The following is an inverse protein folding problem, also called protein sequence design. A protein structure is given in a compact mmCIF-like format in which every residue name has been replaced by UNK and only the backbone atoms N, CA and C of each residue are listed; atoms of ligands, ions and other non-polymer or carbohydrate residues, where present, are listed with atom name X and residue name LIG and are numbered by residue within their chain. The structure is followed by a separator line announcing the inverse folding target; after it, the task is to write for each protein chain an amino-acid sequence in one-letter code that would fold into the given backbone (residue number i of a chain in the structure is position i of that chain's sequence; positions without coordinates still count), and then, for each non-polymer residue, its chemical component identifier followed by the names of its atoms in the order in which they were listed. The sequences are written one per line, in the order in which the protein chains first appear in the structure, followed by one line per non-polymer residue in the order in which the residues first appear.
data_IF_826322872040
#
_entry.id   IF_826322872040
#
_cell.length_a   1.000
_cell.length_b   1.000
_cell.length_c   1.000
_cell.angle_alpha   90.00
_cell.angle_beta   90.00
_cell.angle_gamma   90.00
#
_symmetry.space_group_name_H-M   'P 1'
#
loop_
_entity.id
_entity.type
_entity.pdbx_description
1 polymer ?
#
# COMPACT_ATOMS: atom_id res chain seq x y z
N UNK A 1 16.00 -38.65 -48.96
CA UNK A 1 15.06 -38.01 -49.20
C UNK A 1 16.05 -36.65 -49.68
N UNK A 2 17.12 -35.76 -50.75
CA UNK A 2 17.80 -34.52 -50.36
C UNK A 2 16.28 -33.36 -50.59
N UNK A 3 16.73 -32.24 -50.02
CA UNK A 3 16.38 -31.38 -50.46
C UNK A 3 17.31 -29.73 -50.88
N UNK A 4 17.53 -29.44 -51.78
CA UNK A 4 18.34 -28.72 -52.61
C UNK A 4 18.60 -27.33 -51.61
N UNK A 5 19.68 -26.40 -51.49
CA UNK A 5 19.51 -25.18 -51.52
C UNK A 5 19.61 -24.28 -52.54
N UNK A 6 19.04 -23.53 -52.99
CA UNK A 6 18.95 -22.54 -53.64
C UNK A 6 19.40 -20.84 -53.04
N UNK A 7 20.07 -20.53 -54.21
CA UNK A 7 21.21 -19.39 -53.92
C UNK A 7 20.77 -17.93 -53.66
N UNK A 8 21.45 -17.35 -52.63
CA UNK A 8 21.07 -15.83 -52.87
C UNK A 8 20.70 -15.01 -54.40
N UNK A 9 20.00 -13.89 -53.73
CA UNK A 9 19.97 -12.62 -54.80
C UNK A 9 20.18 -10.97 -54.07
N UNK A 10 21.40 -10.68 -54.00
CA UNK A 10 21.39 -8.95 -53.17
C UNK A 10 20.60 -8.39 -53.94
N UNK A 11 20.10 -7.65 -52.90
CA UNK A 11 19.29 -6.36 -53.05
C UNK A 11 19.66 -5.28 -52.14
N UNK A 12 20.02 -3.95 -52.71
CA UNK A 12 20.81 -2.85 -52.18
C UNK A 12 20.32 -2.13 -51.15
N UNK A 13 20.35 -1.22 -50.05
CA UNK A 13 19.90 -0.83 -48.68
C UNK A 13 19.81 0.58 -49.66
N UNK A 14 18.44 1.45 -49.68
CA UNK A 14 18.87 2.79 -49.45
C UNK A 14 18.79 3.87 -47.99
N UNK A 15 20.26 3.98 -48.06
CA UNK A 15 20.16 5.37 -47.01
C UNK A 15 19.29 5.67 -46.37
N UNK A 16 18.83 5.85 -44.87
CA UNK A 16 18.11 6.28 -44.16
C UNK A 16 18.19 7.84 -43.56
N UNK A 17 16.83 8.84 -44.80
CA UNK A 17 17.27 10.25 -44.43
C UNK A 17 16.87 10.54 -42.91
N UNK A 18 17.85 11.06 -42.49
CA UNK A 18 17.49 11.96 -41.28
C UNK A 18 15.63 12.83 -40.71
N UNK A 19 14.93 12.09 -40.24
CA UNK A 19 14.02 13.22 -39.54
C UNK A 19 14.31 13.37 -38.45
N UNK A 20 14.10 15.03 -37.87
CA UNK A 20 13.92 15.39 -37.05
C UNK A 20 12.59 15.39 -36.15
N UNK A 21 12.95 14.65 -35.36
CA UNK A 21 11.67 14.19 -34.33
C UNK A 21 12.00 15.43 -33.32
N UNK A 22 10.76 15.87 -33.09
CA UNK A 22 10.90 17.44 -32.41
C UNK A 22 10.13 16.60 -31.42
N UNK A 23 10.67 15.86 -29.96
CA UNK A 23 10.22 15.69 -28.94
C UNK A 23 9.35 16.51 -28.21
N UNK A 24 8.02 15.97 -28.48
CA UNK A 24 7.04 16.51 -27.75
C UNK A 24 7.29 15.43 -26.30
N UNK A 25 7.74 16.51 -25.45
CA UNK A 25 7.48 15.93 -23.83
C UNK A 25 6.21 15.59 -23.63
N UNK A 26 5.63 14.77 -23.82
CA UNK A 26 4.49 14.33 -23.26
C UNK A 26 4.06 14.49 -21.63
N UNK A 27 3.20 15.20 -21.30
CA UNK A 27 2.64 15.26 -19.95
C UNK A 27 2.32 13.63 -19.41
N UNK A 28 2.98 13.62 -18.51
CA UNK A 28 3.19 11.94 -18.07
C UNK A 28 1.65 12.02 -17.35
N UNK A 29 0.67 11.42 -17.82
CA UNK A 29 -0.42 11.32 -17.21
C UNK A 29 -0.29 11.11 -15.58
N UNK A 30 -1.05 12.12 -14.72
CA UNK A 30 -0.92 12.06 -13.09
C UNK A 30 -1.84 10.35 -13.14
N UNK A 31 -1.29 9.59 -12.58
CA UNK A 31 -1.75 8.38 -12.06
C UNK A 31 -1.75 8.17 -10.30
N UNK A 32 -2.75 7.34 -9.87
CA UNK A 32 -3.05 7.36 -8.90
C UNK A 32 -3.63 9.16 -8.14
N UNK A 33 -4.07 8.80 -6.80
CA UNK A 33 -4.77 9.89 -6.44
C UNK A 33 -3.60 10.75 -5.54
N UNK A 34 -3.88 12.30 -5.10
CA UNK A 34 -3.37 12.88 -4.19
C UNK A 34 -4.11 13.31 -3.44
N UNK A 35 -3.67 12.68 -2.30
CA UNK A 35 -3.97 13.21 -0.76
C UNK A 35 -3.83 13.11 0.54
N UNK A 36 -3.85 14.20 0.77
CA UNK A 36 -3.29 14.88 1.75
C UNK A 36 -1.73 15.08 1.41
N UNK A 37 -1.04 15.30 0.51
CA UNK A 37 0.05 15.77 -0.21
C UNK A 37 0.93 14.09 -0.29
N UNK A 38 0.27 12.85 0.08
CA UNK A 38 0.31 11.50 -0.74
C UNK A 38 0.34 11.00 -1.92
N UNK A 39 1.01 10.74 -2.82
CA UNK A 39 0.78 9.70 -3.94
C UNK A 39 -0.10 8.82 -3.81
N UNK A 40 -0.77 8.34 -3.98
CA UNK A 40 -1.54 7.00 -3.61
C UNK A 40 -1.99 6.44 -5.09
N UNK A 41 -1.13 5.14 -5.33
CA UNK A 41 -1.59 4.55 -6.55
C UNK A 41 -1.70 2.99 -6.14
N UNK A 42 -2.80 1.96 -6.50
CA UNK A 42 -2.60 0.73 -6.72
C UNK A 42 -3.98 0.18 -7.53
N UNK A 43 -4.34 -1.40 -7.46
CA UNK A 43 -5.42 -1.49 -7.52
C UNK A 43 -6.15 -2.62 -6.26
N UNK A 44 -6.94 -2.22 -6.40
CA UNK A 44 -7.91 -3.31 -5.20
C UNK A 44 -9.40 -3.22 -5.88
N UNK A 45 -9.42 -4.77 -6.09
CA UNK A 45 -10.97 -4.90 -6.21
C UNK A 45 -10.68 -5.99 -5.78
N UNK A 46 -12.05 -6.61 -4.62
CA UNK A 46 -12.61 -8.23 -3.93
C UNK A 46 -12.40 -9.09 -4.67
N UNK A 47 -11.42 -10.42 -4.07
CA UNK A 47 -11.19 -11.61 -4.64
C UNK A 47 -10.41 -11.71 -6.21
N UNK A 48 -9.79 -10.28 -6.63
CA UNK A 48 -9.13 -10.41 -8.12
C UNK A 48 -7.82 -9.58 -7.86
N UNK A 49 -7.42 -9.08 -6.78
CA UNK A 49 -5.96 -8.37 -6.79
C UNK A 49 -6.74 -7.10 -5.53
N UNK A 50 -5.40 -7.07 -4.49
CA UNK A 50 -5.04 -5.73 -4.07
C UNK A 50 -3.71 -5.63 -3.60
N UNK A 51 -3.21 -4.08 -4.15
CA UNK A 51 -2.07 -3.31 -3.68
C UNK A 51 -2.29 -2.22 -3.96
N UNK A 52 -1.50 -1.63 -2.54
CA UNK A 52 -2.12 0.26 -2.50
C UNK A 52 -0.20 0.23 -2.37
N UNK A 53 0.08 1.41 -3.44
CA UNK A 53 1.22 1.38 -3.48
C UNK A 53 1.33 3.09 -2.95
N UNK A 54 2.53 3.60 -2.08
CA UNK A 54 2.95 4.46 -1.61
C UNK A 54 4.08 5.34 -1.95
N UNK A 55 4.63 5.20 -3.24
CA UNK A 55 5.70 5.69 -3.87
C UNK A 55 6.80 6.67 -3.00
N UNK A 56 6.21 7.83 -2.58
CA UNK A 56 7.22 8.72 -1.60
C UNK A 56 7.30 8.48 -0.44
N UNK A 57 6.71 7.19 0.25
CA UNK A 57 7.20 6.48 1.33
C UNK A 57 7.82 5.21 0.69
N UNK A 58 8.37 4.84 -0.01
CA UNK A 58 9.23 3.59 -0.95
C UNK A 58 8.37 1.78 -0.41
N UNK A 59 7.04 1.79 0.01
CA UNK A 59 6.39 1.09 0.20
C UNK A 59 5.04 0.80 -0.29
N UNK A 60 4.61 -0.96 -0.04
CA UNK A 60 3.41 -1.07 -0.45
C UNK A 60 2.85 -1.94 0.50
N UNK A 61 1.41 -1.85 0.17
CA UNK A 61 -0.20 -2.97 1.27
C UNK A 61 -0.37 -3.92 0.10
N UNK A 62 -0.02 -5.44 0.65
CA UNK A 62 -0.54 -6.04 -0.05
C UNK A 62 0.18 -6.42 -1.36
N UNK A 63 -0.14 -7.65 -2.16
CA UNK A 63 0.24 -7.97 -3.56
C UNK A 63 -0.46 -8.61 -4.63
N UNK A 64 -1.40 -8.85 -4.80
CA UNK A 64 -2.41 -9.99 -5.07
C UNK A 64 -1.87 -10.50 -6.81
N UNK A 65 -1.58 -9.56 -7.07
CA UNK A 65 -1.11 -9.91 -8.88
C UNK A 65 0.36 -9.08 -9.04
N UNK A 66 0.79 -8.12 -8.68
CA UNK A 66 2.23 -7.95 -8.12
C UNK A 66 1.89 -6.67 -9.21
N UNK A 67 1.29 -5.39 -9.93
CA UNK A 67 1.26 -4.74 -10.46
C UNK A 67 3.05 -3.90 -11.01
N UNK A 68 3.05 -3.57 -11.91
CA UNK A 68 4.43 -3.18 -12.27
C UNK A 68 5.06 -2.36 -11.23
N UNK A 69 4.48 -1.32 -11.34
CA UNK A 69 4.85 -0.02 -10.29
C UNK A 69 4.98 -0.39 -8.51
N UNK A 70 4.47 -1.62 -8.00
CA UNK A 70 5.04 -2.30 -6.31
C UNK A 70 6.19 -2.59 -6.88
N UNK A 71 7.07 -2.92 -7.66
CA UNK A 71 8.23 -4.14 -7.92
C UNK A 71 9.64 -2.62 -7.65
N UNK A 72 9.29 -0.93 -7.66
CA UNK A 72 9.69 -0.41 -7.08
C UNK A 72 9.67 -0.77 -5.41
N UNK A 73 9.19 -0.72 -4.81
CA UNK A 73 8.96 -0.11 -3.62
C UNK A 73 9.72 -0.85 -2.57
N UNK A 74 10.36 -1.22 -1.62
CA UNK A 74 11.41 -1.35 -1.21
C UNK A 74 10.51 -2.37 0.14
N UNK A 75 9.63 -1.69 0.38
CA UNK A 75 9.05 -2.45 1.52
C UNK A 75 7.69 -2.64 1.12
N UNK A 76 7.14 -3.90 1.61
CA UNK A 76 5.61 -4.30 1.84
C UNK A 76 5.37 -4.95 2.97
N UNK A 77 3.90 -4.55 3.18
CA UNK A 77 3.32 -5.19 3.96
C UNK A 77 2.04 -6.19 3.63
N UNK A 78 1.59 -7.44 3.85
CA UNK A 78 0.92 -8.23 3.87
C UNK A 78 -0.37 -7.99 4.95
N UNK A 79 -1.13 -8.18 4.76
CA UNK A 79 -2.34 -7.75 5.74
C UNK A 79 -2.94 -9.32 6.06
N UNK A 80 -2.79 -10.40 5.17
CA UNK A 80 -3.09 -11.64 5.64
C UNK A 80 -3.11 -12.44 4.45
N UNK A 81 -3.37 -13.86 4.45
CA UNK A 81 -3.17 -14.78 3.60
C UNK A 81 -4.13 -14.90 2.14
N UNK A 82 -5.22 -14.70 1.90
CA UNK A 82 -6.03 -14.96 0.83
C UNK A 82 -5.19 -14.26 -0.65
N UNK A 83 -5.50 -14.84 -1.60
CA UNK A 83 -4.56 -14.87 -2.62
C UNK A 83 -4.60 -13.55 -3.51
N UNK A 84 -5.70 -12.74 -3.45
CA UNK A 84 -6.09 -11.41 -3.84
C UNK A 84 -5.06 -10.33 -2.95
N UNK A 85 -4.60 -10.92 -1.99
CA UNK A 85 -3.77 -10.09 -1.24
C UNK A 85 -2.25 -10.39 -1.55
N UNK A 86 -1.96 -11.80 -1.77
CA UNK A 86 -0.36 -12.46 -1.09
C UNK A 86 -0.24 -13.03 -2.51
N UNK A 87 -0.90 -13.20 -3.82
CA UNK A 87 -0.48 -14.22 -5.06
C UNK A 87 0.63 -13.63 -5.58
N UNK A 88 0.78 -12.48 -5.82
CA UNK A 88 1.73 -11.80 -6.76
C UNK A 88 3.01 -11.86 -6.03
N UNK A 89 3.23 -12.08 -4.29
CA UNK A 89 4.67 -11.76 -3.50
C UNK A 89 6.00 -12.79 -4.43
N UNK A 90 5.93 -14.00 -4.83
CA UNK A 90 6.88 -14.76 -5.12
C UNK A 90 7.42 -13.99 -7.05
N UNK A 91 6.39 -13.95 -7.82
CA UNK A 91 6.49 -12.53 -8.89
C UNK A 91 7.41 -11.16 -8.71
N UNK A 92 6.57 -10.62 -7.22
CA UNK A 92 7.62 -9.82 -6.99
C UNK A 92 8.70 -9.68 -6.17
N UNK A 93 8.84 -10.51 -6.16
CA UNK A 93 10.60 -11.17 -5.54
C UNK A 93 11.91 -11.12 -6.28
N UNK A 94 11.06 -11.94 -7.67
CA UNK A 94 11.51 -12.47 -9.14
C UNK A 94 12.25 -11.55 -9.69
N UNK A 95 11.02 -10.25 -9.78
CA UNK A 95 11.14 -9.27 -10.72
C UNK A 95 12.20 -8.10 -10.39
N UNK A 96 11.94 -8.11 -9.01
CA UNK A 96 13.41 -7.36 -8.41
C UNK A 96 14.49 -7.96 -8.40
N UNK A 97 14.23 -9.47 -8.34
CA UNK A 97 15.87 -10.07 -8.89
C UNK A 97 16.63 -9.42 -10.39
N UNK A 98 15.61 -10.07 -11.22
CA UNK A 98 15.72 -9.75 -12.79
C UNK A 98 16.31 -8.53 -12.61
N UNK A 99 15.80 -7.15 -12.30
CA UNK A 99 16.12 -5.59 -13.11
C UNK A 99 17.33 -5.63 -11.57
N UNK A 100 18.01 -6.54 -10.84
CA UNK A 100 18.86 -6.21 -9.87
C UNK A 100 19.02 -5.06 -8.92
N UNK A 101 17.79 -5.22 -8.61
CA UNK A 101 17.09 -4.39 -7.12
C UNK A 101 18.03 -4.99 -6.09
N UNK A 102 17.55 -3.59 -5.07
CA UNK A 102 17.87 -4.16 -3.71
C UNK A 102 17.11 -5.52 -3.17
N UNK A 103 17.40 -6.44 -2.48
CA UNK A 103 16.04 -7.45 -2.00
C UNK A 103 15.21 -6.30 -1.14
N UNK A 104 14.14 -6.95 -1.45
CA UNK A 104 12.65 -5.89 -0.42
C UNK A 104 12.46 -6.57 1.09
N UNK A 105 12.56 -5.77 1.55
CA UNK A 105 11.53 -6.18 2.97
C UNK A 105 10.43 -6.49 3.05
N UNK A 106 9.96 -7.67 3.42
CA UNK A 106 8.31 -7.82 3.59
C UNK A 106 7.91 -8.27 4.67
N UNK A 107 7.08 -7.81 5.09
CA UNK A 107 6.25 -7.97 6.36
C UNK A 107 5.25 -8.48 6.58
N UNK A 108 5.08 -9.84 7.17
CA UNK A 108 3.64 -10.25 7.12
C UNK A 108 3.38 -10.75 8.31
N UNK A 109 1.98 -11.31 8.52
CA UNK A 109 1.49 -11.61 10.38
C UNK A 109 1.99 -12.58 10.42
N UNK A 110 2.16 -13.09 11.79
CA UNK A 110 2.96 -13.69 12.60
C UNK A 110 2.41 -15.05 11.74
N UNK A 111 1.10 -15.24 12.06
CA UNK A 111 0.46 -16.60 11.62
C UNK A 111 0.29 -17.18 10.49
N UNK A 112 0.86 -16.47 9.05
CA UNK A 112 1.11 -16.48 7.76
C UNK A 112 2.50 -16.87 7.63
N UNK A 113 4.07 -16.41 8.40
CA UNK A 113 4.79 -16.69 8.07
C UNK A 113 6.06 -17.91 7.25
N UNK A 114 5.20 -19.19 8.03
CA UNK A 114 5.95 -20.42 7.78
C UNK A 114 5.22 -20.90 6.55
N UNK A 115 4.13 -20.36 6.15
CA UNK A 115 3.37 -20.67 4.86
C UNK A 115 4.03 -19.93 3.75
N UNK A 116 4.53 -18.70 4.02
CA UNK A 116 5.32 -17.67 3.28
C UNK A 116 6.76 -17.76 3.06
N UNK A 117 7.33 -18.61 3.76
CA UNK A 117 8.49 -19.25 3.65
C UNK A 117 8.70 -20.52 3.05
N UNK A 118 7.24 -21.54 2.99
CA UNK A 118 7.47 -22.47 2.11
C UNK A 118 6.86 -22.49 0.90
N UNK A 119 6.36 -20.99 0.45
CA UNK A 119 5.70 -20.73 -1.15
C UNK A 119 7.07 -20.29 -1.96
N UNK A 120 8.17 -19.37 -1.18
CA UNK A 120 9.10 -19.27 -1.34
C UNK A 120 10.26 -20.47 -1.55
N UNK A 121 10.22 -21.67 -0.54
CA UNK A 121 10.98 -22.97 -1.09
C UNK A 121 10.30 -23.61 -2.02
N UNK A 122 8.80 -23.52 -2.15
CA UNK A 122 8.36 -24.29 -3.49
C UNK A 122 9.01 -23.58 -4.86
N UNK A 123 9.13 -22.56 -4.99
CA UNK A 123 9.55 -22.04 -6.46
C UNK A 123 11.05 -21.47 -6.54
N UNK A 124 11.58 -21.83 -5.19
CA UNK A 124 13.16 -22.06 -5.29
C UNK A 124 13.60 -23.17 -6.34
N UNK A 125 12.74 -24.45 -5.70
CA UNK A 125 12.91 -25.58 -6.56
C UNK A 125 12.57 -26.10 -7.35
N UNK A 126 11.45 -24.94 -7.97
CA UNK A 126 10.89 -25.01 -9.46
C UNK A 126 11.74 -24.15 -10.27
N UNK A 127 12.44 -23.35 -9.95
CA UNK A 127 13.28 -22.46 -11.01
C UNK A 127 14.80 -22.29 -10.46
N UNK A 128 15.18 -22.49 -9.72
CA UNK A 128 16.72 -22.41 -8.91
C UNK A 128 16.68 -21.12 -8.92
N UNK A 129 15.86 -19.95 -8.56
CA UNK A 129 16.29 -19.10 -8.60
C UNK A 129 16.66 -18.59 -6.89
N UNK A 130 17.12 -17.80 -6.62
CA UNK A 130 17.70 -17.71 -5.42
C UNK A 130 16.32 -16.71 -4.40
N UNK A 131 15.76 -16.13 -5.43
CA UNK A 131 14.54 -14.89 -4.86
C UNK A 131 14.85 -14.22 -3.52
N UNK A 132 16.20 -13.45 -3.39
CA UNK A 132 16.33 -13.10 -2.37
C UNK A 132 15.54 -11.74 -1.62
N UNK A 133 15.14 -11.75 -0.62
CA UNK A 133 14.34 -11.01 0.38
C UNK A 133 14.73 -11.15 1.74
N UNK A 134 14.42 -9.84 2.82
CA UNK A 134 13.94 -10.08 4.03
C UNK A 134 12.60 -10.47 4.50
N UNK A 135 12.25 -11.33 5.34
CA UNK A 135 10.74 -11.63 5.59
C UNK A 135 10.83 -11.63 7.33
N UNK A 136 10.16 -10.77 7.68
CA UNK A 136 9.87 -10.21 8.76
C UNK A 136 8.44 -10.74 9.43
N UNK A 137 8.50 -11.57 10.35
CA UNK A 137 7.11 -11.50 11.00
C UNK A 137 6.82 -10.27 12.12
N UNK A 138 5.30 -9.63 11.89
CA UNK A 138 5.11 -8.20 12.79
C UNK A 138 3.77 -9.03 13.47
N UNK A 139 3.86 -9.00 14.82
CA UNK A 139 2.36 -9.33 15.66
C UNK A 139 1.72 -7.85 15.54
N UNK A 140 0.10 -8.15 16.10
CA UNK A 140 -0.48 -6.74 16.64
C UNK A 140 0.15 -6.29 17.39
N UNK A 141 0.55 -4.74 17.50
CA UNK A 141 1.24 -4.25 18.56
C UNK A 141 2.72 -3.85 18.63
N UNK A 142 3.33 -4.68 17.81
CA UNK A 142 4.24 -4.37 17.35
C UNK A 142 5.21 -3.23 16.30
N UNK A 143 6.28 -2.73 16.69
CA UNK A 143 6.85 -1.82 15.78
C UNK A 143 7.79 -1.67 15.26
N UNK A 144 7.80 -1.33 13.92
CA UNK A 144 9.49 -0.95 13.45
C UNK A 144 9.82 -0.14 12.82
N UNK A 145 11.19 0.21 13.22
CA UNK A 145 11.42 1.46 12.35
C UNK A 145 12.27 1.05 11.00
N UNK A 146 11.51 1.49 9.85
CA UNK A 146 11.94 1.46 8.32
C UNK A 146 12.84 2.88 8.14
N UNK A 147 13.39 3.82 8.80
CA UNK A 147 14.42 4.68 8.61
C UNK A 147 14.11 5.44 9.66
N UNK A 148 14.95 6.67 9.68
CA UNK A 148 14.90 7.76 11.19
C UNK A 148 13.92 8.15 11.46
N UNK A 149 12.99 8.64 10.08
CA UNK A 149 11.90 9.67 9.84
C UNK A 149 10.44 8.65 9.91
N UNK A 150 10.72 7.65 9.53
CA UNK A 150 10.00 6.67 9.46
C UNK A 150 9.44 5.33 10.45
N UNK A 151 8.71 4.77 11.33
CA UNK A 151 8.23 3.52 11.56
C UNK A 151 6.85 3.22 10.95
N UNK A 152 6.37 1.90 11.46
CA UNK A 152 5.29 1.39 11.26
C UNK A 152 4.81 0.60 12.41
N UNK A 153 3.31 0.33 12.78
CA UNK A 153 2.96 -0.39 13.86
C UNK A 153 1.89 -1.46 13.02
N UNK A 154 1.38 -2.62 13.21
CA UNK A 154 0.32 -3.67 13.51
C UNK A 154 -0.34 -3.15 14.40
N UNK A 155 -1.56 -3.42 13.53
CA UNK A 155 -3.33 -3.20 14.52
C UNK A 155 -4.09 -4.39 14.02
N UNK A 156 -5.00 -4.82 14.93
CA UNK A 156 -6.04 -5.28 15.10
C UNK A 156 -6.71 -5.01 13.69
N UNK A 157 -7.33 -6.18 12.69
CA UNK A 157 -8.33 -6.04 12.51
C UNK A 157 -9.23 -7.41 12.42
N UNK A 158 -10.22 -7.44 11.91
CA UNK A 158 -10.72 -8.47 11.75
C UNK A 158 -12.05 -9.19 10.71
N UNK A 159 -10.85 -10.12 10.63
CA UNK A 159 -11.71 -10.81 9.08
C UNK A 159 -11.67 -12.56 9.60
N UNK A 160 -11.87 -12.98 8.31
CA UNK A 160 -12.42 -14.51 8.44
C UNK A 160 -11.13 -15.71 8.52
N UNK A 161 -10.08 -15.13 8.53
CA UNK A 161 -8.56 -15.63 8.94
C UNK A 161 -7.92 -14.59 9.30
N UNK A 162 -6.64 -15.23 10.31
CA UNK A 162 -6.25 -14.22 11.16
C UNK A 162 -5.42 -13.17 9.78
N UNK A 163 -5.69 -11.92 10.67
CA UNK A 163 -5.39 -10.06 9.39
C UNK A 163 -4.76 -9.77 10.29
N UNK A 164 -4.13 -8.59 10.22
CA UNK A 164 -3.80 -7.30 10.72
C UNK A 164 -4.04 -5.97 9.73
N UNK A 165 -4.18 -4.90 10.15
CA UNK A 165 -3.54 -3.60 9.27
C UNK A 165 -2.32 -2.92 9.95
N UNK A 166 -1.79 -1.91 9.30
CA UNK A 166 -0.67 -1.19 9.39
C UNK A 166 -1.02 0.24 9.43
N UNK A 167 -0.26 0.93 10.33
CA UNK A 167 -0.29 2.30 10.55
C UNK A 167 1.18 2.83 10.33
N UNK A 168 1.62 3.28 9.43
CA UNK A 168 2.71 4.54 9.04
C UNK A 168 2.34 5.80 10.25
N UNK A 169 3.95 5.81 10.62
CA UNK A 169 4.24 7.14 11.45
C UNK A 169 4.99 8.13 10.83
N UNK A 170 5.04 9.28 10.49
CA UNK A 170 6.35 10.41 10.66
C UNK A 170 7.20 10.29 11.98
N UNK A 171 8.32 10.58 11.74
CA UNK A 171 9.01 10.78 12.94
C UNK A 171 9.66 11.80 12.91
N UNK A 172 9.68 12.89 13.25
CA UNK A 172 10.11 14.11 13.48
C UNK A 172 10.87 14.45 14.95
N UNK A 173 12.13 15.27 14.94
CA UNK A 173 12.49 15.99 16.20
C UNK A 173 12.24 17.67 16.11
N UNK A 174 11.96 17.70 16.78
CA UNK A 174 11.49 19.18 16.99
C UNK A 174 12.28 20.28 18.27
N UNK A 175 12.61 21.16 18.05
CA UNK A 175 13.10 21.55 19.28
C UNK A 175 12.85 21.75 20.21
N UNK A 176 13.62 21.58 21.56
CA UNK A 176 12.75 21.82 22.66
C UNK A 176 12.32 23.65 22.94
N UNK A 177 10.61 24.10 23.61
CA UNK A 177 10.93 25.46 24.00
C UNK A 177 11.13 25.82 24.44
N UNK A 178 12.39 25.85 25.29
CA UNK A 178 13.55 26.42 26.11
C UNK A 178 14.52 26.72 25.21
N UNK A 179 14.65 26.00 24.14
CA UNK A 179 15.93 26.43 23.02
C UNK A 179 15.51 27.16 21.77
N UNK A 180 14.05 27.29 22.25
CA UNK A 180 13.47 28.44 20.47
C UNK A 180 13.61 29.76 20.45
N UNK A 181 14.78 30.44 19.47
CA UNK A 181 15.48 32.02 19.64
C UNK A 181 16.42 31.51 19.82
N UNK A 182 17.14 30.57 20.25
CA UNK A 182 18.77 30.57 20.29
C UNK A 182 19.36 30.63 19.09
N UNK A 183 20.64 31.61 19.01
CA UNK A 183 21.80 31.13 18.03
C UNK A 183 22.19 29.99 17.72
N UNK A 184 21.93 30.08 16.45
CA UNK A 184 22.76 28.72 15.60
C UNK A 184 24.06 27.71 16.54
N UNK A 185 24.59 29.17 16.78
CA UNK A 185 26.10 28.54 17.47
C UNK A 185 25.72 28.00 18.81
N UNK A 186 24.87 28.70 19.49
CA UNK A 186 24.62 28.05 21.22
C UNK A 186 23.97 26.75 20.94
N UNK A 187 22.77 26.40 19.61
CA UNK A 187 22.31 24.97 19.41
C UNK A 187 23.30 24.48 19.41
N UNK A 188 24.62 24.61 18.48
CA UNK A 188 25.82 23.71 18.16
C UNK A 188 26.21 23.03 19.40
N UNK A 189 26.74 24.50 20.26
CA UNK A 189 27.46 23.98 21.08
C UNK A 189 26.50 23.03 22.16
N UNK A 190 25.32 22.99 22.87
CA UNK A 190 24.49 22.19 23.09
C UNK A 190 24.48 20.90 22.91
N UNK A 191 24.58 20.60 21.29
CA UNK A 191 24.55 19.52 20.70
C UNK A 191 26.06 18.38 20.73
N UNK A 192 26.75 19.51 20.93
CA UNK A 192 28.21 18.94 21.25
C UNK A 192 28.34 18.60 22.48
N UNK A 193 28.11 19.00 23.36
CA UNK A 193 27.67 18.87 24.87
C UNK A 193 26.79 17.73 24.97
N UNK A 194 26.22 17.01 24.39
CA UNK A 194 25.41 15.95 24.39
C UNK A 194 24.01 16.03 24.97
N UNK A 195 23.86 17.67 25.16
CA UNK A 195 22.67 18.04 26.07
C UNK A 195 21.27 17.68 24.66
N UNK A 196 20.42 16.75 25.27
CA UNK A 196 18.95 16.25 24.44
C UNK A 196 18.31 17.87 23.77
N UNK A 197 18.31 18.25 22.84
CA UNK A 197 17.86 19.91 22.51
C UNK A 197 16.19 19.65 22.01
N UNK A 198 15.84 18.42 22.00
CA UNK A 198 14.96 18.00 20.79
C UNK A 198 13.99 16.92 21.25
N UNK A 199 12.50 17.43 21.25
CA UNK A 199 11.44 15.84 21.46
C UNK A 199 11.16 15.78 19.87
N UNK A 200 11.06 13.67 20.71
CA UNK A 200 10.90 13.50 19.45
C UNK A 200 9.41 13.39 19.38
N UNK A 201 8.45 13.59 18.21
CA UNK A 201 7.20 13.60 17.99
C UNK A 201 6.69 12.88 16.83
N UNK A 202 6.06 11.46 17.21
CA UNK A 202 5.48 10.91 15.73
C UNK A 202 4.11 11.06 16.23
N UNK A 203 3.75 11.32 14.44
CA UNK A 203 2.41 11.32 13.93
C UNK A 203 2.25 10.16 13.21
N UNK A 204 0.45 9.54 13.63
CA UNK A 204 -0.09 8.71 12.09
C UNK A 204 -0.27 9.30 11.50
N UNK A 205 0.29 8.92 10.03
CA UNK A 205 0.26 9.35 8.87
C UNK A 205 -0.89 8.63 7.95
N UNK A 206 -0.55 7.33 8.00
CA UNK A 206 -1.62 6.54 7.03
C UNK A 206 -1.95 5.33 7.88
N UNK A 207 -2.97 4.73 7.54
CA UNK A 207 -3.44 3.33 8.49
C UNK A 207 -4.13 2.89 6.91
N UNK A 208 -3.29 1.77 7.15
CA UNK A 208 -4.33 0.50 5.78
C UNK A 208 -4.70 -0.74 6.95
N UNK A 209 -5.99 -0.81 6.60
CA UNK A 209 -6.70 -1.99 7.20
C UNK A 209 -6.46 -2.98 6.42
N UNK A 210 -6.17 -3.51 5.33
CA UNK A 210 -6.66 -4.57 4.27
C UNK A 210 -7.95 -4.88 4.59
N UNK A 211 -8.30 -6.30 4.49
CA UNK A 211 -9.76 -6.99 4.95
C UNK A 211 -10.42 -6.96 6.77
N UNK A 212 -11.35 -6.39 6.56
CA UNK A 212 -12.00 -6.44 7.54
C UNK A 212 -13.41 -6.21 8.50
N UNK A 213 -13.71 -6.95 9.13
CA UNK A 213 -15.05 -6.21 9.63
C UNK A 213 -15.53 -4.92 10.11
N UNK A 214 -16.07 -3.84 10.06
CA UNK A 214 -16.37 -2.86 10.82
C UNK A 214 -15.76 -2.78 12.40
N UNK A 215 -16.09 -3.46 13.02
CA UNK A 215 -15.30 -3.93 14.61
C UNK A 215 -13.62 -3.27 14.75
N UNK A 216 -13.05 -3.18 14.20
CA UNK A 216 -11.82 -2.10 14.13
C UNK A 216 -11.80 -0.92 14.54
N UNK A 217 -13.17 -0.23 14.08
CA UNK A 217 -13.38 0.80 14.47
C UNK A 217 -14.02 1.45 15.51
N UNK A 218 -14.40 -0.08 16.57
CA UNK A 218 -15.15 -0.16 17.81
C UNK A 218 -13.85 -0.19 18.78
N UNK A 219 -13.08 -0.43 18.46
CA UNK A 219 -11.47 -1.21 18.79
C UNK A 219 -10.90 -0.09 19.94
N UNK A 220 -11.04 0.40 20.79
CA UNK A 220 -9.51 1.31 21.44
C UNK A 220 -8.75 1.26 21.24
N UNK A 221 -7.73 0.16 21.05
CA UNK A 221 -6.23 -0.04 20.62
C UNK A 221 -6.28 0.53 19.51
N UNK A 222 -7.40 0.72 18.70
CA UNK A 222 -7.10 1.12 17.14
C UNK A 222 -7.21 2.67 16.85
N UNK A 223 -7.39 3.60 18.23
CA UNK A 223 -7.42 5.10 18.06
C UNK A 223 -6.47 5.46 17.12
N UNK A 224 -5.54 4.70 17.33
CA UNK A 224 -4.52 5.72 16.06
C UNK A 224 -4.25 5.80 14.44
N UNK A 225 -5.02 4.40 14.30
CA UNK A 225 -5.77 4.19 13.25
C UNK A 225 -6.78 5.29 12.56
N UNK A 226 -7.92 5.78 13.57
CA UNK A 226 -9.01 6.79 13.77
C UNK A 226 -8.41 7.79 13.29
N UNK A 227 -7.20 8.13 13.86
CA UNK A 227 -6.80 9.20 14.16
C UNK A 227 -5.55 9.71 12.51
N UNK A 228 -5.20 8.36 12.55
CA UNK A 228 -4.41 8.45 11.30
C UNK A 228 -4.77 9.99 10.04
N UNK A 229 -3.46 10.67 9.56
CA UNK A 229 -4.16 11.47 8.53
C UNK A 229 -4.88 11.27 7.06
N UNK A 230 -4.54 10.37 6.72
CA UNK A 230 -5.34 8.72 5.40
C UNK A 230 -5.67 7.51 6.57
N UNK A 231 -6.78 7.33 6.13
CA UNK A 231 -6.94 6.12 6.74
C UNK A 231 -7.27 5.28 5.10
N UNK A 232 -6.86 4.07 4.94
CA UNK A 232 -7.27 3.50 4.22
C UNK A 232 -7.78 1.79 4.47
N UNK A 233 -9.34 2.09 3.79
CA UNK A 233 -10.08 1.09 4.40
C UNK A 233 -10.92 0.69 3.49
N UNK A 234 -10.75 -0.86 3.52
CA UNK A 234 -12.18 -1.75 2.42
C UNK A 234 -13.39 -1.18 2.59
N UNK A 235 -14.35 -1.23 1.73
CA UNK A 235 -15.81 -1.19 1.54
C UNK A 235 -16.17 -2.23 0.26
N UNK A 236 -15.81 -3.68 0.75
CA UNK A 236 -16.41 -4.58 -0.49
C UNK A 236 -17.80 -4.35 -0.94
N UNK A 237 -18.98 -4.02 0.03
CA UNK A 237 -20.40 -3.56 -0.24
C UNK A 237 -21.03 -1.97 -0.45
N UNK A 238 -21.32 -1.88 -1.37
CA UNK A 238 -21.57 0.10 -1.44
C UNK A 238 -23.01 0.08 -0.97
N UNK A 239 -23.80 -1.19 -1.67
CA UNK A 239 -25.36 -0.76 -2.25
C UNK A 239 -26.36 -2.09 -1.13
N UNK A 240 -27.31 -1.75 -1.04
CA UNK A 240 -28.43 -2.26 0.40
C UNK A 240 -28.93 -3.39 -0.68
N UNK A 241 -28.28 -3.98 -1.61
CA UNK A 241 -28.38 -5.46 -2.08
C UNK A 241 -27.88 -6.48 -1.38
N UNK A 242 -26.78 -6.45 -0.78
CA UNK A 242 -26.26 -6.65 0.22
C UNK A 242 -25.96 -6.07 1.47
N UNK A 243 -26.63 -6.86 2.35
CA UNK A 243 -27.10 -6.12 3.91
C UNK A 243 -25.40 -6.25 4.75
N UNK A 244 -25.47 -5.64 5.72
CA UNK A 244 -24.35 -5.68 6.16
C UNK A 244 -23.70 -6.89 7.14
N UNK A 245 -24.96 -7.37 7.60
CA UNK A 245 -24.64 -9.17 8.08
C UNK A 245 -24.23 -9.97 6.85
N UNK A 246 -24.45 -9.62 5.98
CA UNK A 246 -23.83 -10.76 4.87
C UNK A 246 -22.76 -10.22 4.18
N UNK A 247 -22.20 -8.78 4.39
CA UNK A 247 -20.89 -8.25 4.50
C UNK A 247 -19.52 -9.08 5.59
N UNK A 248 -20.40 -9.06 7.13
CA UNK A 248 -19.87 -9.54 8.14
C UNK A 248 -19.37 -11.29 8.17
N UNK A 249 -20.49 -11.96 7.47
CA UNK A 249 -20.25 -13.68 7.27
C UNK A 249 -19.44 -13.56 6.60
N UNK A 250 -18.74 -12.60 5.30
CA UNK A 250 -17.53 -13.41 4.39
C UNK A 250 -16.36 -12.21 5.25
N UNK A 251 -16.47 -11.40 6.52
CA UNK A 251 -15.29 -10.62 7.25
C UNK A 251 -14.92 -9.37 6.49
N UNK A 252 -15.79 -9.27 5.52
CA UNK A 252 -16.01 -7.55 5.21
C UNK A 252 -17.25 -6.40 5.82
N UNK A 253 -16.46 -5.42 5.30
CA UNK A 253 -17.43 -4.31 6.02
C UNK A 253 -18.34 -3.19 4.70
N UNK A 254 -19.48 -3.19 5.14
CA UNK A 254 -19.99 -2.46 4.40
C UNK A 254 -19.96 -1.14 4.33
N UNK A 255 -20.69 -0.71 3.68
CA UNK A 255 -20.47 1.43 3.43
C UNK A 255 -21.27 1.80 4.58
N UNK A 256 -22.58 1.58 4.81
CA UNK A 256 -23.42 1.90 5.59
C UNK A 256 -23.10 1.87 7.03
N UNK A 257 -21.88 0.37 7.41
CA UNK A 257 -21.01 0.33 8.75
C UNK A 257 -20.18 1.40 8.72
N UNK A 258 -19.47 2.19 7.79
CA UNK A 258 -18.55 3.56 8.15
C UNK A 258 -19.20 4.52 8.38
N UNK A 259 -20.57 4.87 7.31
CA UNK A 259 -21.81 5.92 7.71
C UNK A 259 -22.18 5.73 9.31
N UNK A 260 -22.39 4.53 9.62
CA UNK A 260 -22.85 4.58 11.62
C UNK A 260 -21.95 5.10 12.00
N UNK A 261 -20.45 4.59 11.85
CA UNK A 261 -19.06 4.75 12.96
C UNK A 261 -18.53 6.38 12.82
N UNK A 262 -19.20 7.28 11.17
CA UNK A 262 -18.33 8.16 11.14
C UNK A 262 -18.18 9.30 12.26
N UNK A 263 -18.62 9.66 13.24
CA UNK A 263 -17.90 10.08 14.28
C UNK A 263 -16.78 10.22 15.07
N UNK A 264 -16.31 8.77 15.39
CA UNK A 264 -15.31 7.75 15.56
C UNK A 264 -13.90 8.27 14.57
N UNK A 265 -14.28 8.66 13.22
CA UNK A 265 -13.38 8.44 12.32
C UNK A 265 -12.28 10.02 12.31
N UNK A 266 -11.21 10.93 13.22
CA UNK A 266 -10.81 11.91 12.76
C UNK A 266 -9.50 11.98 11.91
N UNK A 267 -9.97 10.89 11.10
CA UNK A 267 -9.05 11.36 9.67
C UNK A 267 -9.39 12.29 8.58
N UNK A 268 -8.16 13.03 8.43
CA UNK A 268 -8.94 14.16 7.47
C UNK A 268 -8.88 13.45 6.13
N UNK A 269 -8.48 12.32 5.49
CA UNK A 269 -9.37 11.71 4.53
C UNK A 269 -9.45 10.40 4.05
N UNK A 270 -10.21 9.61 3.82
CA UNK A 270 -11.11 8.03 4.05
C UNK A 270 -10.64 7.24 2.54
N UNK A 271 -10.14 6.96 1.97
CA UNK A 271 -9.66 5.88 0.79
C UNK A 271 -10.13 4.61 1.24
N UNK A 272 -11.89 4.47 0.29
CA UNK A 272 -12.04 3.34 0.16
C UNK A 272 -11.55 2.83 -0.90
N UNK A 273 -11.46 1.19 -0.52
CA UNK A 273 -10.64 0.05 -1.52
C UNK A 273 -11.23 -1.07 -1.46
N UNK A 274 -10.98 -2.29 -2.06
CA UNK A 274 -11.51 -3.32 -1.86
C UNK A 274 -13.23 -3.71 -2.42
N UNK A 275 -13.78 -2.36 -3.35
CA UNK A 275 -15.18 -3.14 -3.85
C UNK A 275 -15.39 -4.17 -4.89
N UNK A 276 -16.41 -4.22 -4.59
CA UNK A 276 -16.90 -6.09 -5.10
C UNK A 276 -16.55 -5.70 -6.43
N UNK A 277 -16.16 -6.67 -7.17
CA UNK A 277 -16.07 -6.88 -8.87
C UNK A 277 -17.11 -6.71 -9.62
N UNK A 278 -18.46 -7.10 -8.79
CA UNK A 278 -19.58 -7.15 -9.28
C UNK A 278 -20.01 -5.36 -9.73
N UNK A 279 -19.62 -4.50 -9.10
CA UNK A 279 -19.79 -3.10 -9.00
C UNK A 279 -19.40 -2.67 -10.41
N UNK A 280 -20.09 -1.50 -11.11
CA UNK A 280 -19.28 -0.65 -11.75
C UNK A 280 -19.23 0.49 -11.91
N UNK A 281 -18.25 1.57 -12.39
CA UNK A 281 -17.57 2.74 -11.70
C UNK A 281 -18.46 3.70 -10.91
N UNK A 282 -19.72 3.65 -12.13
CA UNK A 282 -20.81 4.80 -11.62
C UNK A 282 -21.70 4.75 -10.36
N UNK A 283 -21.51 3.17 -10.25
CA UNK A 283 -22.21 3.04 -8.79
C UNK A 283 -21.42 3.33 -7.31
N UNK A 284 -19.78 2.66 -7.49
CA UNK A 284 -19.34 3.20 -6.86
C UNK A 284 -19.38 5.02 -6.45
N UNK A 285 -19.08 5.44 -7.68
CA UNK A 285 -18.92 7.01 -7.43
C UNK A 285 -20.25 7.60 -7.25
N UNK A 286 -21.84 7.30 -7.32
CA UNK A 286 -22.94 7.41 -6.52
C UNK A 286 -22.94 7.42 -5.24
N UNK A 287 -22.60 6.06 -4.91
CA UNK A 287 -22.47 5.17 -3.39
C UNK A 287 -21.61 6.34 -2.73
N UNK A 288 -20.17 7.33 -2.89
CA UNK A 288 -19.78 8.12 -2.41
C UNK A 288 -19.84 9.62 -2.40
N UNK A 289 -21.02 9.75 -3.30
CA UNK A 289 -21.24 11.55 -3.96
C UNK A 289 -22.69 11.80 -2.78
N UNK A 290 -23.13 10.16 -2.38
CA UNK A 290 -24.40 11.01 -1.68
C UNK A 290 -23.95 10.07 0.06
N UNK A 291 -23.01 10.21 0.43
CA UNK A 291 -22.22 9.77 1.82
C UNK A 291 -22.74 11.47 2.27
N UNK A 292 -23.39 11.51 3.95
CA UNK A 292 -23.41 12.48 4.59
C UNK A 292 -22.43 13.11 5.61
N UNK A 293 -22.65 14.23 5.99
CA UNK A 293 -21.85 15.09 6.43
C UNK A 293 -21.41 13.76 7.99
N UNK A 294 -20.32 13.56 8.89
CA UNK A 294 -19.24 14.30 7.99
C UNK A 294 -18.30 13.51 7.43
N UNK A 295 -18.86 12.64 7.00
CA UNK A 295 -18.00 11.90 5.47
C UNK A 295 -17.65 12.36 4.28
N UNK A 296 -18.58 13.61 3.81
CA UNK A 296 -18.48 14.16 2.36
C UNK A 296 -17.88 14.75 2.52
N UNK A 297 -16.84 14.86 1.05
CA UNK A 297 -15.90 15.88 0.77
C UNK A 297 -14.65 15.17 1.24
N UNK A 298 -14.60 13.72 2.29
CA UNK A 298 -13.05 13.74 2.87
C UNK A 298 -12.90 12.47 2.31
N UNK A 299 -14.07 11.87 1.73
CA UNK A 299 -13.86 10.11 1.46
C UNK A 299 -14.03 10.67 -0.23
N UNK A 300 -12.33 9.21 -0.42
CA UNK A 300 -11.86 8.91 -2.07
C UNK A 300 -12.25 7.74 -2.46
N UNK A 301 -12.37 7.08 -3.64
CA UNK A 301 -12.45 5.66 -3.89
C UNK A 301 -11.08 5.03 -4.77
N UNK A 302 -10.51 4.22 -4.67
CA UNK A 302 -10.09 3.84 -5.62
C UNK A 302 -10.20 2.61 -6.51
N UNK A 303 -10.55 3.25 -7.61
CA UNK A 303 -10.77 2.83 -8.65
C UNK A 303 -10.30 2.31 -10.11
N UNK A 304 -8.92 2.61 -9.98
CA UNK A 304 -8.51 1.75 -11.07
C UNK A 304 -8.38 0.31 -11.32
N UNK A 305 -9.06 0.09 -12.31
CA UNK A 305 -9.36 -1.17 -12.90
C UNK A 305 -10.94 -1.48 -12.42
N UNK A 306 -11.81 -0.88 -12.63
CA UNK A 306 -13.35 -0.92 -12.58
C UNK A 306 -13.80 -0.03 -14.09
#
# INVERSE_FOLDING_TARGET
MEIKRETSTSVSDPSPSKSKNKNSKGKALKRGLNIEGYQIEGISIAGHETCVIIPTLNLAFDIGKCPQRAVSQQFLFISHGHMDHIGGLPMYVATRGLYRMTPPTIFVPKAVKESVEKIFEAHRAMDQSELKHTLIALDVGEEICLRKDLKVRAFKTYHVIPSQGYIVYSIKHKLKQEYIGLPAEEIKKLKSSCVEITNTVTTPEIAFTGDTMSDFILDNDNIDALRARILIVESTYVEETVTAENAREYGHTHLSEIVKHADRLENKAILLIHFSARYQLDVIQEAISALPPPLAGRVFALTEGF
#
